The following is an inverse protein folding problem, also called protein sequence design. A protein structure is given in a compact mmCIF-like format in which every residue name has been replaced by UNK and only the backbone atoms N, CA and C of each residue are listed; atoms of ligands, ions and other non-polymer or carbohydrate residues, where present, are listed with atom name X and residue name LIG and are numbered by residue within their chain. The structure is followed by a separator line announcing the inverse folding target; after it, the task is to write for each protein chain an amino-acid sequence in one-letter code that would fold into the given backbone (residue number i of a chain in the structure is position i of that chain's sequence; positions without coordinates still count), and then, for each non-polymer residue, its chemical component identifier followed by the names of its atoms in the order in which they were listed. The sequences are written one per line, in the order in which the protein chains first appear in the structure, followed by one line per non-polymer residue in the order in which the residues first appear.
data_IF_010499617929
#
_entry.id   IF_010499617929
#
_cell.length_a   1.000
_cell.length_b   1.000
_cell.length_c   1.000
_cell.angle_alpha   90.00
_cell.angle_beta   90.00
_cell.angle_gamma   90.00
#
_symmetry.space_group_name_H-M   'P 1'
#
loop_
_entity.id
_entity.type
_entity.pdbx_description
1 polymer ?
#
# COMPACT_ATOMS: atom_id res chain seq x y z
N UNK A 1 -0.20 43.83 71.10
CA UNK A 1 0.76 42.49 71.23
C UNK A 1 0.67 42.08 70.23
N UNK A 2 2.18 41.57 69.92
CA UNK A 2 2.74 41.55 68.13
C UNK A 2 2.88 40.42 67.92
N UNK A 3 2.47 39.61 67.05
CA UNK A 3 3.25 37.81 66.26
C UNK A 3 3.01 38.68 64.84
N UNK A 4 4.35 38.30 64.48
CA UNK A 4 5.11 38.51 63.08
C UNK A 4 4.81 36.91 62.85
N UNK A 5 4.54 36.47 61.21
CA UNK A 5 4.82 35.42 60.86
C UNK A 5 5.98 35.46 59.39
N UNK A 6 6.72 34.38 59.54
CA UNK A 6 7.81 34.51 58.44
C UNK A 6 6.81 33.98 57.08
N UNK A 7 6.92 34.56 55.73
CA UNK A 7 6.83 34.01 54.70
C UNK A 7 8.02 33.55 54.27
N UNK A 8 7.88 32.15 54.25
CA UNK A 8 9.03 31.18 53.65
C UNK A 8 8.25 31.15 51.83
N UNK A 9 9.42 31.32 50.93
CA UNK A 9 9.08 31.23 49.54
C UNK A 9 9.80 29.82 49.15
N UNK A 10 8.71 28.83 49.10
CA UNK A 10 9.36 27.47 48.47
C UNK A 10 9.68 27.98 46.60
N UNK A 11 10.97 27.72 46.10
CA UNK A 11 10.87 28.30 44.56
C UNK A 11 10.48 27.07 43.80
N UNK A 12 9.89 26.38 43.25
CA UNK A 12 9.13 25.19 42.37
C UNK A 12 9.89 25.43 41.52
N UNK A 13 11.27 24.05 41.39
CA UNK A 13 12.05 24.74 40.04
C UNK A 13 11.27 23.38 38.92
N UNK A 14 10.77 24.30 38.17
CA UNK A 14 10.53 23.56 36.42
C UNK A 14 11.13 22.58 35.96
N UNK A 15 11.86 21.59 36.32
CA UNK A 15 12.50 20.37 35.32
C UNK A 15 11.53 20.05 34.17
N UNK A 16 12.26 21.20 32.82
CA UNK A 16 11.57 20.77 31.36
C UNK A 16 11.78 19.06 31.25
N UNK A 17 10.88 18.58 31.57
CA UNK A 17 11.22 17.50 31.13
C UNK A 17 11.38 17.16 29.14
N UNK A 18 12.35 16.51 29.02
CA UNK A 18 12.93 16.97 27.39
C UNK A 18 12.16 15.39 26.91
N UNK A 19 10.72 16.06 26.20
CA UNK A 19 9.77 14.77 25.52
C UNK A 19 10.54 14.00 24.82
N UNK A 20 10.69 13.07 24.92
CA UNK A 20 11.93 12.15 23.77
C UNK A 20 11.00 11.91 22.54
N UNK A 21 11.27 12.04 21.16
CA UNK A 21 11.06 11.88 19.91
C UNK A 21 9.88 10.50 19.92
N UNK A 22 10.59 9.13 20.85
CA UNK A 22 9.94 7.42 21.09
C UNK A 22 8.12 7.89 22.33
N UNK A 23 8.40 9.08 22.85
CA UNK A 23 7.07 9.46 24.10
C UNK A 23 6.42 9.87 22.74
N UNK A 24 6.49 10.41 21.99
CA UNK A 24 5.34 11.20 21.26
C UNK A 24 5.16 10.04 20.31
N UNK A 25 5.62 9.08 19.50
CA UNK A 25 5.20 7.94 18.62
C UNK A 25 4.36 7.11 19.32
N UNK A 26 4.77 6.82 20.66
CA UNK A 26 4.27 5.52 21.87
C UNK A 26 2.12 6.75 21.67
N UNK A 27 2.37 7.84 21.75
CA UNK A 27 0.64 8.46 21.61
C UNK A 27 0.35 8.04 20.41
N UNK A 28 0.82 7.95 19.75
CA UNK A 28 0.35 8.07 18.51
C UNK A 28 -0.56 6.42 18.30
N UNK A 29 0.08 5.56 19.09
CA UNK A 29 -0.38 3.97 19.23
C UNK A 29 -1.78 4.14 19.55
N UNK A 30 -2.49 5.22 19.90
CA UNK A 30 -3.77 4.99 20.81
C UNK A 30 -5.07 5.47 20.12
N UNK A 31 -5.08 6.40 18.85
CA UNK A 31 -6.18 6.38 18.52
C UNK A 31 -6.47 5.27 17.06
N UNK A 32 -7.05 4.85 17.49
CA UNK A 32 -7.88 3.09 16.17
C UNK A 32 -8.39 5.02 15.65
N UNK A 33 -7.54 5.39 14.21
CA UNK A 33 -8.74 5.75 13.72
C UNK A 33 -9.34 4.93 12.57
N UNK A 34 -10.55 4.47 12.61
CA UNK A 34 -11.13 3.52 11.32
C UNK A 34 -10.77 4.20 10.07
N UNK A 35 -9.88 2.69 9.36
CA UNK A 35 -10.00 3.10 7.68
C UNK A 35 -11.07 4.28 7.10
N UNK A 36 -10.53 4.93 6.71
CA UNK A 36 -10.74 6.23 6.08
C UNK A 36 -11.65 5.63 4.64
N UNK A 37 -13.04 6.16 4.30
CA UNK A 37 -13.79 5.54 2.94
C UNK A 37 -12.88 5.90 1.77
N UNK A 38 -13.06 5.40 0.69
CA UNK A 38 -12.24 5.77 -0.37
C UNK A 38 -13.28 7.44 -1.14
N UNK A 39 -12.07 8.11 -1.20
CA UNK A 39 -12.63 9.16 -1.89
C UNK A 39 -12.62 8.37 -3.54
N UNK A 40 -14.02 8.21 -3.95
CA UNK A 40 -13.60 7.65 -5.58
C UNK A 40 -14.07 8.56 -6.59
N UNK A 41 -13.78 10.15 -6.16
CA UNK A 41 -14.44 10.83 -6.95
C UNK A 41 -12.81 11.47 -7.77
N UNK A 42 -12.40 11.91 -6.11
CA UNK A 42 -10.63 12.11 -6.67
C UNK A 42 -10.01 10.37 -6.91
N UNK A 43 -10.37 9.77 -6.81
CA UNK A 43 -9.71 8.31 -7.23
C UNK A 43 -8.66 7.46 -6.32
N UNK A 44 -8.62 8.02 -5.08
CA UNK A 44 -7.74 8.34 -3.81
C UNK A 44 -8.05 7.74 -2.50
N UNK A 45 -7.59 7.31 -2.10
CA UNK A 45 -7.21 7.03 -0.23
C UNK A 45 -6.71 7.51 0.51
N UNK A 46 -6.73 8.47 1.85
CA UNK A 46 -5.71 8.54 2.30
C UNK A 46 -5.19 7.40 3.59
N UNK A 47 -3.91 7.63 3.94
CA UNK A 47 -3.27 6.24 4.45
C UNK A 47 -3.31 6.84 6.07
N UNK A 48 -3.34 6.07 7.42
CA UNK A 48 -2.60 6.45 8.60
C UNK A 48 -1.74 7.37 8.92
N UNK A 49 -1.12 7.92 8.04
CA UNK A 49 -0.03 8.36 8.24
C UNK A 49 -0.02 9.91 6.81
N UNK A 50 -0.97 10.00 6.71
CA UNK A 50 -1.99 11.18 6.37
C UNK A 50 -1.02 11.07 4.66
N UNK A 51 -0.76 10.30 4.20
CA UNK A 51 -0.14 10.01 2.81
C UNK A 51 -1.96 9.61 1.64
N UNK A 52 -0.97 9.91 0.91
CA UNK A 52 -2.50 9.41 0.12
C UNK A 52 -2.17 8.69 -1.39
N UNK A 53 -2.82 7.70 -1.78
CA UNK A 53 -2.75 6.52 -2.57
C UNK A 53 -3.73 6.42 -3.78
N UNK A 54 -3.07 6.43 -4.99
CA UNK A 54 -4.51 6.00 -5.73
C UNK A 54 -5.15 4.77 -5.19
N UNK A 55 -6.57 4.58 -5.67
CA UNK A 55 -7.27 3.09 -5.01
C UNK A 55 -7.14 2.36 -6.30
N UNK A 56 -6.70 2.57 -7.37
CA UNK A 56 -6.40 1.73 -8.53
C UNK A 56 -5.04 1.19 -9.36
N UNK A 57 -4.09 0.72 -9.93
CA UNK A 57 -3.39 0.48 -10.17
C UNK A 57 -2.45 -0.62 -10.71
N UNK A 58 -1.59 -0.51 -11.51
CA UNK A 58 -1.34 -1.58 -12.44
C UNK A 58 -0.12 -2.41 -11.17
N UNK A 59 -0.66 -3.69 -11.35
CA UNK A 59 0.44 -4.83 -10.97
C UNK A 59 1.13 -5.69 -12.04
N UNK A 60 2.87 -5.71 -11.47
CA UNK A 60 3.50 -5.92 -12.51
C UNK A 60 4.03 -7.52 -12.44
N UNK A 61 3.36 -8.20 -11.29
CA UNK A 61 3.98 -9.87 -11.71
C UNK A 61 3.32 -10.50 -12.72
N UNK A 62 4.63 -10.90 -13.45
CA UNK A 62 4.78 -11.91 -14.75
C UNK A 62 5.08 -10.82 -15.50
N UNK A 63 5.26 -9.86 -15.29
CA UNK A 63 5.40 -8.59 -16.78
C UNK A 63 7.72 -8.62 -16.95
N UNK A 64 8.00 -9.03 -17.77
CA UNK A 64 9.42 -9.10 -17.79
C UNK A 64 10.17 -8.20 -18.92
N UNK A 65 11.03 -7.51 -19.26
CA UNK A 65 11.72 -7.09 -20.47
C UNK A 65 10.85 -5.62 -20.93
N UNK A 66 10.96 -5.69 -21.84
CA UNK A 66 10.32 -5.07 -22.63
C UNK A 66 8.83 -4.64 -22.32
N UNK A 67 8.45 -6.38 -22.09
CA UNK A 67 6.64 -6.29 -21.80
C UNK A 67 6.71 -5.30 -20.88
N UNK A 68 7.17 -5.45 -19.60
CA UNK A 68 6.85 -4.40 -18.43
C UNK A 68 7.11 -2.86 -18.78
N UNK A 69 8.12 -2.68 -19.35
CA UNK A 69 8.15 -1.45 -19.63
C UNK A 69 6.98 -0.82 -20.47
N UNK A 70 6.50 -1.45 -21.42
CA UNK A 70 5.47 -1.22 -22.50
C UNK A 70 3.93 -1.11 -21.32
N UNK A 71 3.88 -1.94 -20.88
CA UNK A 71 2.42 -2.47 -19.67
C UNK A 71 2.82 -0.99 -18.98
N UNK A 72 3.86 -0.43 -18.26
CA UNK A 72 3.90 0.11 -16.94
C UNK A 72 3.70 1.94 -18.08
N UNK A 73 4.45 1.64 -19.70
CA UNK A 73 4.01 3.27 -20.02
C UNK A 73 2.85 3.32 -20.20
N UNK A 74 1.91 2.14 -21.08
CA UNK A 74 0.68 1.96 -21.11
C UNK A 74 -0.36 2.91 -20.14
N UNK A 75 0.09 1.53 -18.71
CA UNK A 75 -0.49 2.33 -18.02
C UNK A 75 -0.57 4.01 -17.44
N UNK A 76 0.92 4.43 -17.60
CA UNK A 76 0.80 5.85 -17.27
C UNK A 76 0.45 6.92 -18.22
N UNK A 77 0.60 6.55 -19.31
CA UNK A 77 -0.48 7.52 -20.30
C UNK A 77 -1.88 7.23 -20.12
N UNK A 78 -2.54 5.91 -19.55
CA UNK A 78 -3.73 6.32 -19.53
C UNK A 78 -4.30 6.64 -18.18
N UNK A 79 -3.25 7.67 -17.91
CA UNK A 79 -3.39 8.53 -16.08
C UNK A 79 -3.68 7.45 -15.15
N UNK A 80 -3.03 5.78 -15.10
CA UNK A 80 -3.11 5.01 -14.11
C UNK A 80 -1.60 5.93 -13.37
N UNK A 81 -1.72 6.30 -12.13
CA UNK A 81 -0.43 6.73 -11.09
C UNK A 81 -0.15 5.72 -9.60
N UNK A 82 -0.77 4.59 -9.67
CA UNK A 82 0.03 3.22 -8.99
C UNK A 82 0.50 2.57 -9.71
N UNK A 83 2.06 1.93 -9.47
CA UNK A 83 2.62 0.49 -10.26
C UNK A 83 3.13 -0.10 -9.09
N UNK A 84 2.86 -1.26 -8.70
CA UNK A 84 3.23 -2.36 -8.05
C UNK A 84 3.86 -3.43 -8.54
N UNK A 85 5.11 -3.26 -8.43
CA UNK A 85 6.19 -4.04 -7.76
C UNK A 85 6.44 -4.70 -7.01
N UNK A 86 7.42 -5.87 -6.79
CA UNK A 86 8.44 -6.27 -5.94
C UNK A 86 9.93 -6.70 -6.83
N UNK A 87 11.04 -7.01 -5.43
CA UNK A 87 12.03 -7.52 -5.39
C UNK A 87 12.29 -8.86 -5.99
N UNK A 88 11.00 -9.66 -5.59
CA UNK A 88 11.09 -11.38 -6.03
C UNK A 88 10.79 -11.51 -7.56
N UNK A 89 9.69 -10.05 -8.44
CA UNK A 89 9.42 -9.98 -9.45
C UNK A 89 10.63 -10.05 -10.48
N UNK A 90 11.41 -9.51 -10.01
CA UNK A 90 13.03 -9.50 -11.16
C UNK A 90 12.51 -8.68 -11.78
N UNK A 91 11.66 -7.35 -11.79
CA UNK A 91 11.50 -6.11 -12.79
C UNK A 91 11.42 -5.11 -12.05
N UNK A 92 12.21 -4.86 -11.01
CA UNK A 92 12.34 -3.37 -10.60
C UNK A 92 13.34 -2.15 -11.36
N UNK A 93 13.69 -2.63 -11.92
CA UNK A 93 14.80 -2.19 -13.49
C UNK A 93 13.82 -1.62 -14.66
N UNK A 94 13.02 -2.26 -14.93
CA UNK A 94 12.12 -2.23 -15.98
C UNK A 94 10.66 -1.19 -15.42
N UNK A 95 10.63 -1.29 -14.64
CA UNK A 95 9.47 -0.28 -13.50
C UNK A 95 10.49 1.22 -13.56
N UNK A 96 11.34 0.83 -12.87
CA UNK A 96 12.22 2.06 -12.69
C UNK A 96 12.33 3.03 -14.21
N UNK A 97 12.89 1.87 -14.93
CA UNK A 97 13.09 2.64 -16.60
C UNK A 97 11.63 3.41 -16.88
N UNK A 98 10.79 2.69 -17.25
CA UNK A 98 9.43 3.08 -17.14
C UNK A 98 9.18 4.59 -16.13
N UNK A 99 9.08 4.94 -15.47
CA UNK A 99 8.80 5.87 -14.73
C UNK A 99 9.62 6.55 -15.05
N UNK A 100 11.09 6.61 -15.02
CA UNK A 100 11.79 7.92 -15.01
C UNK A 100 11.63 8.03 -16.79
N UNK A 101 11.33 7.50 -17.66
CA UNK A 101 11.12 7.61 -19.19
C UNK A 101 9.73 8.83 -19.01
N UNK A 102 8.38 8.26 -18.29
CA UNK A 102 7.26 9.14 -18.05
C UNK A 102 7.66 10.57 -17.41
N UNK A 103 8.36 10.63 -16.29
CA UNK A 103 9.09 11.98 -15.69
C UNK A 103 9.82 12.79 -16.82
N UNK A 104 10.71 12.49 -17.47
CA UNK A 104 11.88 12.82 -18.47
C UNK A 104 10.40 13.84 -19.57
N UNK A 105 9.17 12.50 -20.30
CA UNK A 105 8.07 13.16 -20.90
C UNK A 105 6.96 14.10 -20.45
N UNK A 106 7.23 14.85 -18.87
CA UNK A 106 6.69 15.49 -18.44
C UNK A 106 5.58 15.40 -17.57
N UNK A 107 6.00 14.15 -16.98
CA UNK A 107 4.76 13.84 -15.54
C UNK A 107 6.64 14.11 -13.98
N UNK A 108 5.91 14.58 -13.30
CA UNK A 108 5.84 14.73 -11.94
C UNK A 108 6.48 13.34 -11.16
N UNK A 109 7.28 13.14 -10.67
CA UNK A 109 8.12 11.98 -9.61
C UNK A 109 6.89 11.80 -9.07
N UNK A 110 6.48 12.87 -8.16
CA UNK A 110 5.43 12.95 -6.95
C UNK A 110 4.34 12.63 -7.70
N UNK A 111 3.57 12.41 -8.64
CA UNK A 111 2.50 11.83 -9.56
C UNK A 111 2.55 10.25 -9.45
N UNK A 112 3.25 10.05 -9.40
CA UNK A 112 3.40 8.42 -9.16
C UNK A 112 3.83 7.66 -8.37
N UNK A 113 2.86 7.22 -8.12
CA UNK A 113 2.84 6.53 -6.77
C UNK A 113 3.59 4.88 -6.91
N UNK A 114 5.02 4.70 -6.10
CA UNK A 114 5.08 3.09 -7.05
C UNK A 114 5.62 2.30 -5.45
N UNK A 115 4.81 1.15 -5.44
CA UNK A 115 5.44 -0.01 -4.23
C UNK A 115 6.11 -1.13 -4.90
N UNK A 116 7.02 -1.58 -3.81
CA UNK A 116 8.05 -2.60 -4.00
C UNK A 116 7.71 -3.50 -2.58
N UNK A 117 8.28 -4.48 -2.68
CA UNK A 117 8.22 -5.30 -1.53
C UNK A 117 9.67 -6.15 -1.42
N UNK A 118 9.76 -6.38 0.16
CA UNK A 118 11.29 -7.16 0.14
C UNK A 118 10.95 -8.51 0.60
N UNK A 119 11.17 -10.03 -0.14
CA UNK A 119 10.68 -11.40 0.23
C UNK A 119 11.36 -11.76 1.25
N UNK A 120 11.02 -12.54 2.21
CA UNK A 120 11.16 -13.64 3.31
C UNK A 120 12.22 -13.85 3.07
N UNK A 121 13.05 -14.68 2.33
CA UNK A 121 14.71 -14.65 1.72
C UNK A 121 15.84 -13.62 2.08
N UNK A 122 15.45 -12.37 1.93
CA UNK A 122 15.88 -11.12 2.30
C UNK A 122 15.71 -10.43 3.92
N UNK A 123 15.20 -11.24 4.82
CA UNK A 123 14.86 -11.04 6.34
C UNK A 123 15.78 -10.86 7.13
N UNK A 124 17.00 -11.73 6.74
CA UNK A 124 18.66 -12.05 7.21
C UNK A 124 19.00 -10.46 7.41
N UNK A 125 19.04 -9.61 6.34
CA UNK A 125 19.70 -8.51 5.77
C UNK A 125 18.86 -7.72 5.48
N UNK A 126 17.81 -6.92 6.35
CA UNK A 126 16.56 -6.17 5.17
C UNK A 126 17.20 -4.99 4.96
N UNK A 127 18.14 -4.21 5.42
CA UNK A 127 18.51 -3.27 5.28
C UNK A 127 19.18 -3.24 3.67
N UNK A 128 20.01 -4.33 3.55
CA UNK A 128 20.25 -4.40 2.15
C UNK A 128 19.44 -4.72 1.04
N UNK A 129 18.59 -5.09 1.20
CA UNK A 129 17.30 -5.44 0.43
C UNK A 129 16.57 -4.29 -0.20
N UNK A 130 16.22 -3.60 0.71
CA UNK A 130 16.12 -1.84 0.85
C UNK A 130 16.76 -1.22 -0.10
N UNK A 131 18.23 -0.82 0.13
CA UNK A 131 18.89 -0.83 -1.16
C UNK A 131 18.97 -0.89 -2.40
N UNK A 132 19.26 -2.60 -2.43
CA UNK A 132 18.92 -3.02 -3.78
C UNK A 132 17.70 -2.79 -4.20
N UNK A 133 16.85 -2.77 -3.71
CA UNK A 133 15.57 -2.23 -4.30
C UNK A 133 15.67 -0.84 -5.10
N UNK A 134 16.11 -0.19 -3.76
CA UNK A 134 15.93 1.38 -4.46
C UNK A 134 17.16 1.54 -5.48
N UNK A 135 18.09 0.99 -5.60
CA UNK A 135 19.02 1.09 -6.58
C UNK A 135 18.56 0.70 -7.83
N UNK A 136 17.80 -0.42 -7.94
CA UNK A 136 17.53 -1.17 -9.11
C UNK A 136 15.75 0.00 -9.65
N UNK A 137 14.98 0.34 -8.71
CA UNK A 137 15.04 1.43 -9.38
C UNK A 137 14.13 2.68 -9.77
N UNK A 138 15.74 2.85 -9.00
CA UNK A 138 16.52 4.25 -9.01
C UNK A 138 15.51 5.67 -9.56
N UNK A 139 14.47 5.74 -8.06
CA UNK A 139 13.78 6.56 -8.38
C UNK A 139 14.02 7.51 -7.59
N UNK A 140 14.41 7.70 -6.78
CA UNK A 140 15.09 8.42 -5.19
C UNK A 140 14.95 8.17 -4.49
N UNK A 141 13.40 7.67 -4.11
CA UNK A 141 12.17 7.25 -3.18
C UNK A 141 11.27 6.01 -4.01
N UNK A 142 10.73 5.62 -2.58
CA UNK A 142 9.43 4.54 -3.22
C UNK A 142 8.43 4.70 -2.37
N UNK A 143 7.19 5.11 -2.60
CA UNK A 143 5.76 5.73 -1.78
C UNK A 143 5.56 4.38 -1.06
N UNK A 144 6.07 3.20 -1.18
CA UNK A 144 5.71 1.94 -0.56
C UNK A 144 5.81 1.06 -0.40
N UNK A 145 6.64 0.57 0.95
CA UNK A 145 7.33 -0.19 0.88
C UNK A 145 6.77 -1.66 1.41
N UNK A 146 6.41 -2.94 1.24
CA UNK A 146 5.63 -3.82 1.75
C UNK A 146 6.62 -5.33 2.58
N UNK A 147 6.66 -5.78 3.50
CA UNK A 147 7.58 -6.88 3.87
C UNK A 147 6.45 -7.97 3.01
N UNK A 148 6.73 -9.27 2.28
CA UNK A 148 5.70 -9.87 0.85
C UNK A 148 4.90 -10.85 1.53
N UNK A 149 5.70 -11.73 2.47
CA UNK A 149 5.00 -12.39 3.11
C UNK A 149 5.38 -12.62 4.47
N UNK A 150 4.53 -13.23 5.45
CA UNK A 150 5.12 -13.50 6.56
C UNK A 150 6.36 -14.66 6.81
N UNK A 151 7.24 -14.26 7.89
CA UNK A 151 8.56 -15.03 7.86
C UNK A 151 9.53 -15.00 9.10
N UNK A 152 10.60 -15.70 9.44
CA UNK A 152 10.85 -15.52 10.27
C UNK A 152 12.28 -14.39 9.67
N UNK A 153 11.77 -13.82 11.19
CA UNK A 153 12.87 -12.58 11.52
C UNK A 153 11.67 -11.36 10.71
N UNK A 154 10.59 -11.69 10.26
CA UNK A 154 9.63 -9.98 10.02
C UNK A 154 9.60 -9.17 10.88
N UNK A 155 9.50 -9.03 11.95
CA UNK A 155 9.62 -8.27 13.12
C UNK A 155 10.76 -7.15 13.09
N UNK A 156 12.01 -7.88 12.93
CA UNK A 156 13.36 -7.18 12.61
C UNK A 156 13.13 -6.62 11.50
N UNK A 157 13.07 -6.78 10.22
CA UNK A 157 12.77 -6.32 8.54
C UNK A 157 11.92 -5.34 8.77
N UNK A 158 10.56 -5.68 9.46
CA UNK A 158 9.95 -4.39 9.42
C UNK A 158 10.45 -2.73 10.19
N UNK A 159 11.17 -3.70 11.44
CA UNK A 159 11.68 -1.98 12.03
C UNK A 159 13.29 -1.78 11.02
N UNK A 160 13.50 -2.53 10.26
CA UNK A 160 14.47 -2.06 9.09
C UNK A 160 13.55 -1.06 8.01
N UNK A 161 12.70 -1.31 7.56
CA UNK A 161 11.47 -0.24 7.33
C UNK A 161 10.95 0.77 7.81
N UNK A 162 10.97 0.86 9.18
CA UNK A 162 10.73 2.06 9.79
C UNK A 162 11.47 3.16 9.68
N UNK A 163 13.11 2.52 10.09
CA UNK A 163 14.45 3.21 9.88
C UNK A 163 14.50 3.78 8.17
N UNK A 164 14.18 2.98 7.33
CA UNK A 164 14.27 3.74 6.09
C UNK A 164 12.87 5.18 5.68
N UNK A 165 11.71 4.50 6.37
CA UNK A 165 10.72 5.82 6.65
C UNK A 165 11.69 7.35 7.32
N UNK A 166 12.53 7.00 8.09
CA UNK A 166 12.77 8.13 8.75
C UNK A 166 14.10 8.68 8.15
N UNK A 167 14.59 7.84 7.10
CA UNK A 167 15.79 8.82 6.35
C UNK A 167 15.21 9.21 5.12
N UNK A 168 13.78 9.13 5.13
CA UNK A 168 13.03 9.17 3.70
C UNK A 168 13.30 8.55 2.57
N UNK A 169 13.94 7.62 2.16
CA UNK A 169 14.28 6.55 1.26
C UNK A 169 12.84 5.80 1.02
N UNK A 170 12.06 5.14 1.63
CA UNK A 170 10.36 5.21 2.10
C UNK A 170 9.39 5.98 2.58
N UNK A 171 8.26 6.39 1.84
CA UNK A 171 7.06 6.97 2.49
C UNK A 171 6.13 6.46 3.50
N UNK A 172 5.74 5.34 2.96
CA UNK A 172 4.77 4.31 3.80
C UNK A 172 5.49 2.63 4.03
N UNK A 173 4.78 2.30 4.93
CA UNK A 173 5.10 0.86 4.63
C UNK A 173 4.30 -0.27 4.99
N UNK A 174 4.06 -1.04 5.17
CA UNK A 174 2.96 -1.97 5.25
C UNK A 174 3.49 -3.93 4.87
N UNK A 175 2.53 -4.74 4.89
CA UNK A 175 2.78 -5.88 4.99
C UNK A 175 1.66 -6.62 3.45
N UNK A 176 2.04 -7.70 2.83
CA UNK A 176 1.25 -8.18 2.42
C UNK A 176 1.32 -9.82 2.54
N UNK A 177 -0.12 -10.58 2.20
CA UNK A 177 -0.30 -11.74 2.88
C UNK A 177 -0.42 -12.14 4.60
N UNK A 178 -0.44 -10.90 5.03
CA UNK A 178 -1.10 -11.26 6.20
C UNK A 178 -1.74 -11.35 6.41
N UNK A 179 -2.89 -11.93 7.63
CA UNK A 179 -4.12 -12.24 7.86
C UNK A 179 -4.12 -12.50 9.52
N UNK A 180 -5.61 -12.73 9.53
CA UNK A 180 -6.13 -12.26 11.47
C UNK A 180 -5.14 -12.54 11.97
N UNK A 181 -4.30 -14.63 12.05
CA UNK A 181 -3.68 -14.30 12.66
C UNK A 181 -2.30 -13.97 12.78
N UNK A 182 -1.73 -14.12 11.66
CA UNK A 182 -0.21 -13.45 12.09
C UNK A 182 -0.72 -11.76 12.25
N UNK A 183 -1.41 -10.69 11.94
CA UNK A 183 -1.65 -9.59 12.14
C UNK A 183 -1.49 -9.27 13.58
N UNK A 184 -2.83 -10.55 14.21
CA UNK A 184 -2.68 -10.13 15.67
C UNK A 184 -1.44 -10.08 16.57
N UNK A 185 -0.80 -11.47 16.12
CA UNK A 185 0.26 -11.54 16.83
C UNK A 185 1.65 -10.82 16.49
N UNK A 186 1.62 -9.96 14.87
CA UNK A 186 2.59 -9.26 14.48
C UNK A 186 2.19 -7.62 14.99
N UNK A 187 1.21 -7.34 14.83
CA UNK A 187 1.03 -5.49 15.14
C UNK A 187 1.60 -5.22 16.61
N UNK A 188 1.30 -6.01 17.53
CA UNK A 188 1.73 -5.11 19.18
C UNK A 188 3.35 -5.37 19.36
N UNK A 189 4.01 -5.85 18.32
CA UNK A 189 5.65 -5.90 18.11
C UNK A 189 6.24 -5.10 17.80
N UNK A 190 5.01 -3.80 16.87
CA UNK A 190 5.97 -3.01 15.68
C UNK A 190 5.91 -1.64 16.12
N UNK A 191 6.25 -0.51 15.71
CA UNK A 191 6.20 0.76 16.37
C UNK A 191 5.30 1.73 15.22
N UNK A 192 5.37 1.25 14.35
CA UNK A 192 4.60 2.06 12.96
C UNK A 192 3.90 1.46 12.68
N UNK A 193 2.18 1.50 13.19
CA UNK A 193 1.57 0.44 11.94
C UNK A 193 1.40 0.74 10.59
N UNK A 194 1.30 -0.72 10.11
CA UNK A 194 1.18 -0.43 8.65
C UNK A 194 0.28 0.67 7.84
N UNK A 195 0.68 1.34 6.90
CA UNK A 195 -0.05 1.74 5.97
C UNK A 195 -1.35 0.95 5.54
N UNK A 196 -0.87 -0.53 4.98
CA UNK A 196 -1.48 -0.91 4.17
C UNK A 196 -1.66 -2.22 4.66
N UNK A 197 -2.10 -3.10 3.62
CA UNK A 197 -2.35 -4.66 3.87
C UNK A 197 -2.79 -4.88 2.46
N UNK A 198 -1.82 -5.68 1.70
CA UNK A 198 -2.04 -6.42 0.26
C UNK A 198 -2.70 -8.15 0.36
N UNK A 199 -3.33 -8.04 0.29
CA UNK A 199 -3.65 -9.74 0.38
C UNK A 199 -4.70 -9.90 -0.83
N UNK A 200 -4.56 -11.30 -1.59
CA UNK A 200 -5.71 -11.81 -2.64
C UNK A 200 -6.92 -11.71 -2.31
N UNK A 201 -7.91 -10.93 -3.05
CA UNK A 201 -9.00 -10.82 -2.99
C UNK A 201 -9.95 -10.09 -4.45
N UNK A 202 -10.51 -11.56 -4.74
CA UNK A 202 -11.87 -11.27 -5.60
C UNK A 202 -12.81 -12.34 -5.43
N UNK A 203 -13.90 -12.10 -6.09
CA UNK A 203 -15.24 -12.89 -5.82
C UNK A 203 -15.03 -14.27 -5.21
N UNK A 204 -14.02 -15.06 -5.78
CA UNK A 204 -13.84 -16.26 -4.89
C UNK A 204 -13.21 -16.61 -3.86
N UNK A 205 -12.24 -15.11 -3.38
CA UNK A 205 -11.67 -15.65 -1.93
C UNK A 205 -11.80 -13.72 -2.08
N UNK A 206 -12.96 -14.09 -0.89
CA UNK A 206 -12.87 -12.44 -0.12
C UNK A 206 -12.65 -12.08 0.83
N UNK A 207 -11.85 -13.21 1.87
CA UNK A 207 -11.44 -12.69 3.08
C UNK A 207 -12.39 -12.37 4.11
N UNK A 208 -13.72 -13.06 4.02
CA UNK A 208 -14.70 -12.03 5.00
C UNK A 208 -14.52 -11.17 6.30
N UNK A 209 -13.29 -12.03 7.01
CA UNK A 209 -13.06 -11.64 8.54
C UNK A 209 -11.82 -10.93 8.31
N UNK A 210 -10.86 -10.94 7.36
CA UNK A 210 -9.51 -10.16 7.13
C UNK A 210 -9.83 -8.89 6.70
N UNK A 211 -10.76 -8.55 5.76
CA UNK A 211 -10.89 -6.96 5.50
C UNK A 211 -11.46 -6.45 6.62
N UNK A 212 -12.53 -6.57 7.33
CA UNK A 212 -12.68 -5.64 8.16
C UNK A 212 -12.01 -5.55 9.14
N UNK A 213 -11.28 -6.61 9.56
CA UNK A 213 -10.17 -7.02 10.55
C UNK A 213 -8.90 -6.14 10.46
N UNK A 214 -8.37 -5.36 9.28
CA UNK A 214 -7.97 -4.86 8.83
C UNK A 214 -7.96 -3.21 8.64
N UNK A 215 -9.10 -3.11 8.11
CA UNK A 215 -9.83 -1.46 8.15
C UNK A 215 -10.61 -1.25 9.16
N UNK A 216 -11.28 -1.96 10.58
CA UNK A 216 -10.75 -1.47 12.02
C UNK A 216 -9.75 -1.07 12.56
N UNK A 217 -8.62 -1.32 12.03
CA UNK A 217 -7.25 -0.75 12.47
C UNK A 217 -6.83 0.38 12.19
N UNK A 218 -7.72 1.11 11.28
CA UNK A 218 -7.68 1.98 10.12
C UNK A 218 -6.08 1.48 9.08
N UNK A 219 -6.10 0.54 8.51
CA UNK A 219 -5.15 -0.02 7.87
C UNK A 219 -6.14 0.11 6.57
N UNK A 220 -5.32 0.40 5.06
CA UNK A 220 -5.98 0.28 4.29
C UNK A 220 -5.86 -1.25 3.12
N UNK A 221 -6.77 -1.65 2.83
CA UNK A 221 -6.74 -3.09 2.35
C UNK A 221 -7.01 -2.73 0.76
N UNK A 222 -5.78 -3.56 0.01
CA UNK A 222 -5.64 -3.66 -1.39
C UNK A 222 -5.39 -5.21 -1.98
N UNK A 223 -6.35 -5.23 -2.77
CA UNK A 223 -6.09 -6.52 -3.73
C UNK A 223 -5.43 -6.58 -5.05
N UNK A 224 -4.27 -7.70 -4.40
CA UNK A 224 -3.19 -8.44 -5.48
C UNK A 224 -4.36 -9.28 -6.30
N UNK A 225 -4.10 -9.98 -7.62
CA UNK A 225 -4.80 -11.04 -8.22
C UNK A 225 -6.78 -10.47 -8.14
N UNK A 226 -7.05 -9.06 -8.13
CA UNK A 226 -8.39 -8.65 -8.21
C UNK A 226 -9.53 -9.45 -9.14
N UNK A 227 -8.82 -10.10 -10.40
CA UNK A 227 -9.61 -10.47 -11.05
C UNK A 227 -9.68 -12.26 -11.60
N UNK A 228 -8.88 -12.70 -10.06
CA UNK A 228 -9.03 -14.13 -9.74
C UNK A 228 -7.85 -14.90 -10.14
N UNK A 229 -6.57 -13.74 -10.85
CA UNK A 229 -4.95 -14.43 -11.13
C UNK A 229 -4.85 -15.95 -11.37
N UNK A 230 -3.93 -16.07 -11.24
CA UNK A 230 -3.65 -17.44 -11.84
C UNK A 230 -4.75 -18.96 -11.02
N UNK A 231 -5.41 -19.38 -12.79
CA UNK A 231 -6.64 -20.51 -11.67
C UNK A 231 -7.91 -20.16 -12.01
N UNK A 232 -8.23 -18.69 -11.06
CA UNK A 232 -9.61 -18.39 -11.26
C UNK A 232 -10.10 -17.26 -12.14
N UNK A 233 -9.34 -16.41 -12.86
CA UNK A 233 -9.49 -15.31 -13.79
C UNK A 233 -10.66 -15.58 -14.78
N UNK A 234 -11.12 -16.95 -15.39
CA UNK A 234 -11.86 -17.55 -16.09
C UNK A 234 -13.18 -17.63 -15.35
N UNK A 235 -13.09 -18.25 -14.52
CA UNK A 235 -13.85 -18.25 -13.70
C UNK A 235 -14.89 -17.16 -12.95
N UNK A 236 -13.50 -16.02 -12.62
CA UNK A 236 -14.44 -14.92 -12.24
C UNK A 236 -15.05 -14.62 -13.40
N UNK A 237 -14.18 -13.67 -14.45
CA UNK A 237 -14.72 -13.20 -15.58
C UNK A 237 -15.97 -14.15 -16.82
N UNK A 238 -15.80 -15.30 -16.44
CA UNK A 238 -17.25 -16.38 -17.40
C UNK A 238 -18.24 -16.42 -16.01
N UNK A 239 -18.16 -15.33 -15.32
CA UNK A 239 -19.39 -16.16 -14.21
C UNK A 239 -20.56 -15.28 -14.40
N UNK A 240 -21.67 -16.01 -14.40
CA UNK A 240 -23.07 -15.57 -15.40
C UNK A 240 -23.82 -14.25 -14.36
N UNK A 241 -23.29 -14.21 -12.75
CA UNK A 241 -23.79 -13.06 -12.28
C UNK A 241 -23.10 -12.28 -12.65
N UNK A 242 -22.22 -12.21 -12.92
CA UNK A 242 -21.27 -11.17 -13.28
C UNK A 242 -21.29 -10.11 -14.21
N UNK A 243 -21.60 -11.74 -15.09
CA UNK A 243 -22.08 -11.04 -16.69
C UNK A 243 -23.42 -10.55 -16.91
N UNK A 244 -24.40 -10.38 -15.86
CA UNK A 244 -25.40 -10.14 -16.09
C UNK A 244 -25.25 -8.61 -15.51
N UNK A 245 -24.68 -8.86 -14.10
CA UNK A 245 -24.20 -6.89 -13.84
C UNK A 245 -23.62 -6.12 -15.09
N UNK A 246 -22.94 -6.69 -15.51
CA UNK A 246 -21.75 -6.25 -16.57
C UNK A 246 -22.38 -5.40 -17.70
N UNK A 247 -23.63 -6.57 -17.76
CA UNK A 247 -24.39 -6.14 -19.08
C UNK A 247 -25.36 -4.78 -18.22
N UNK A 248 -26.21 -5.32 -17.23
CA UNK A 248 -26.91 -3.64 -16.84
C UNK A 248 -26.01 -2.88 -17.00
N UNK A 249 -25.18 -2.70 -16.89
CA UNK A 249 -24.03 -1.73 -16.25
C UNK A 249 -23.41 -1.02 -18.00
N UNK A 250 -23.64 -1.82 -19.49
CA UNK A 250 -22.64 -1.92 -20.06
C UNK A 250 -21.41 -1.72 -19.98
N UNK A 251 -21.04 -2.52 -19.26
CA UNK A 251 -19.33 -2.49 -18.53
C UNK A 251 -19.08 -4.14 -19.12
N UNK A 252 -17.76 -4.65 -18.87
CA UNK A 252 -17.35 -5.55 -18.69
C UNK A 252 -17.05 -6.20 -17.49
N UNK A 253 -17.17 -7.86 -17.80
CA UNK A 253 -16.83 -8.42 -16.28
C UNK A 253 -15.67 -7.93 -15.35
N UNK A 254 -14.34 -7.51 -16.25
CA UNK A 254 -13.42 -6.88 -14.98
C UNK A 254 -13.92 -6.23 -14.37
N UNK A 255 -14.53 -5.30 -14.97
CA UNK A 255 -14.72 -3.64 -14.63
C UNK A 255 -15.72 -3.75 -13.46
N UNK A 256 -16.58 -4.79 -13.09
CA UNK A 256 -17.53 -4.93 -12.28
C UNK A 256 -16.51 -5.66 -10.85
N UNK A 257 -15.83 -6.68 -11.36
CA UNK A 257 -14.84 -6.91 -10.29
C UNK A 257 -13.93 -6.06 -9.76
N UNK A 258 -13.45 -5.19 -10.70
CA UNK A 258 -12.60 -3.98 -9.87
C UNK A 258 -13.56 -2.79 -9.13
N UNK A 259 -14.77 -2.65 -9.30
CA UNK A 259 -15.59 -1.53 -9.05
C UNK A 259 -16.15 -2.69 -7.82
N UNK A 260 -16.49 -3.25 -7.95
CA UNK A 260 -16.68 -3.95 -6.78
C UNK A 260 -16.22 -4.27 -5.55
N UNK A 261 -14.48 -4.28 -5.38
CA UNK A 261 -13.22 -4.21 -4.63
C UNK A 261 -13.52 -2.89 -4.42
N UNK A 262 -13.19 -1.88 -4.57
CA UNK A 262 -13.54 -0.13 -4.71
C UNK A 262 -14.81 0.03 -3.19
N UNK A 263 -15.88 -0.62 -4.16
CA UNK A 263 -16.96 0.07 -3.39
C UNK A 263 -17.01 -0.91 -1.70
N UNK A 264 -16.35 -1.65 -1.71
CA UNK A 264 -15.88 -2.35 -0.46
C UNK A 264 -14.78 -1.66 0.51
N UNK A 265 -14.19 -0.20 0.03
CA UNK A 265 -12.71 0.50 0.23
C UNK A 265 -11.83 -0.80 0.38
N UNK A 266 -11.33 -1.63 -1.04
CA UNK A 266 -10.76 -2.49 -1.20
C UNK A 266 -9.80 -1.79 -2.36
N UNK A 267 -8.72 -1.42 -2.66
CA UNK A 267 -8.04 -0.94 -3.39
C UNK A 267 -7.38 -2.02 -4.33
N UNK A 268 -7.54 -1.42 -6.03
CA UNK A 268 -6.87 -3.00 -6.63
C UNK A 268 -5.73 -2.50 -7.96
N UNK A 269 -4.68 -3.56 -7.97
CA UNK A 269 -3.57 -4.02 -8.89
C UNK A 269 -3.91 -4.95 -9.74
N UNK A 270 -4.94 -4.77 -10.70
CA UNK A 270 -5.05 -5.74 -11.97
C UNK A 270 -3.59 -5.66 -12.88
N UNK A 271 -2.81 -6.82 -13.23
CA UNK A 271 -1.92 -7.42 -13.94
C UNK A 271 -2.35 -7.47 -15.59
N UNK A 272 -1.80 -6.43 -16.48
CA UNK A 272 -1.97 -6.72 -17.79
C UNK A 272 -0.70 -6.35 -18.65
N UNK A 273 -0.54 -6.96 -19.97
CA UNK A 273 0.61 -6.37 -21.10
C UNK A 273 0.01 -6.02 -21.98
N UNK A 274 -1.49 -6.00 -21.93
CA UNK A 274 -2.57 -5.74 -23.28
C UNK A 274 -2.78 -4.21 -22.65
N UNK A 275 -2.33 -3.38 -23.79
CA UNK A 275 -2.92 -1.62 -23.16
C UNK A 275 -4.65 -1.38 -23.55
N UNK A 276 -5.02 -2.12 -23.96
CA UNK A 276 -6.55 -2.04 -24.21
C UNK A 276 -6.92 -2.67 -23.05
N UNK A 277 -6.48 -3.63 -22.15
CA UNK A 277 -7.28 -4.08 -21.14
C UNK A 277 -7.07 -3.27 -19.79
N UNK A 278 -5.54 -2.57 -19.85
CA UNK A 278 -5.16 -1.37 -18.85
C UNK A 278 -6.07 -0.53 -18.95
N UNK A 279 -6.42 0.30 -20.14
CA UNK A 279 -7.31 1.29 -20.50
C UNK A 279 -8.44 1.15 -19.94
N UNK A 280 -9.18 -0.03 -20.59
CA UNK A 280 -10.32 -1.03 -20.01
C UNK A 280 -10.56 -0.63 -18.00
N UNK A 281 -9.77 -1.19 -17.58
CA UNK A 281 -9.53 -1.02 -16.45
C UNK A 281 -9.54 0.21 -15.58
N UNK A 282 -9.38 1.15 -16.28
CA UNK A 282 -9.08 2.59 -15.94
C UNK A 282 -10.56 3.30 -15.73
N UNK A 283 -12.14 2.56 -16.42
CA UNK A 283 -13.18 2.96 -16.50
C UNK A 283 -14.07 3.16 -15.75
N UNK A 284 -14.11 3.00 -14.63
CA UNK A 284 -14.62 2.28 -13.89
C UNK A 284 -15.77 2.60 -12.37
N UNK A 285 -15.12 4.12 -13.26
CA UNK A 285 -15.79 5.07 -11.59
C UNK A 285 -17.02 5.93 -12.19
N UNK A 286 -17.58 5.57 -13.19
CA UNK A 286 -18.66 6.03 -13.73
C UNK A 286 -20.13 5.27 -13.39
N UNK A 287 -20.27 4.15 -12.39
CA UNK A 287 -21.47 3.45 -12.36
C UNK A 287 -20.98 2.75 -10.64
N UNK A 288 -22.25 1.89 -10.33
CA UNK A 288 -22.12 1.62 -8.91
C UNK A 288 -23.07 0.27 -8.64
#
# INVERSE_FOLDING_TARGET
MRRRSMLEVCAIGLAAAVCSPRLAMAVQKTEIRMARPFNLKEKAVKFNNDRTMPVLGLGTYSLHGQTCIRAVRAALDCGVRLIDTASMYGNEREVGMAVRDAVKNGLSRNEIFVTTKIYPTQFGDPQKAIEESLAKLDLGYVDLLLLHHPGNGDVAAYHALEKAVEKNFVRSIGLSNWYVKELTEFLPQVDVLPALVQNEIHPYYQDQDVVPFIQDKGIVVQAWFPLGGRGWTKSVLGNPIIAKIAEAHSKSAAQVVLRWNLQRNVSAIPGSSNPAHIKENTEIFDFE
#
